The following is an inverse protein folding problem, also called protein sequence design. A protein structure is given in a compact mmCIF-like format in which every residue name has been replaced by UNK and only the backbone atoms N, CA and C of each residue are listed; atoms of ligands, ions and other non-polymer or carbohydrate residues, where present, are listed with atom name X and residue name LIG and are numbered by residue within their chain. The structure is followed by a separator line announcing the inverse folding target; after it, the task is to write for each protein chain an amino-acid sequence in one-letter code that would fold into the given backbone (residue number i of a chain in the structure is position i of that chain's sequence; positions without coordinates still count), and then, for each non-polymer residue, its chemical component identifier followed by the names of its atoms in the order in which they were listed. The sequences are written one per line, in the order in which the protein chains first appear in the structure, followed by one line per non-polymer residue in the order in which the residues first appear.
data_IF_734454372790
#
_entry.id   IF_734454372790
#
_cell.length_a   1.000
_cell.length_b   1.000
_cell.length_c   1.000
_cell.angle_alpha   90.00
_cell.angle_beta   90.00
_cell.angle_gamma   90.00
#
_symmetry.space_group_name_H-M   'P 1'
#
loop_
_entity.id
_entity.type
_entity.pdbx_description
1 polymer ?
#
# COMPACT_ATOMS: atom_id res chain seq x y z
N UNK A 1 -13.41 20.28 -8.65
CA UNK A 1 -13.07 18.81 -9.31
C UNK A 1 -12.06 18.53 -9.30
N UNK A 2 -11.81 17.61 -9.32
CA UNK A 2 -10.25 16.91 -9.36
C UNK A 2 -10.17 15.95 -11.06
N UNK A 3 -9.37 16.60 -11.23
CA UNK A 3 -8.47 16.29 -12.98
C UNK A 3 -7.69 15.04 -12.56
N UNK A 4 -7.25 14.27 -11.38
CA UNK A 4 -6.12 13.23 -11.57
C UNK A 4 -6.90 12.45 -10.12
N UNK A 5 -6.57 11.18 -10.40
CA UNK A 5 -6.89 9.84 -9.58
C UNK A 5 -6.14 10.28 -8.76
N UNK A 6 -6.67 10.01 -6.77
CA UNK A 6 -5.00 10.10 -5.70
C UNK A 6 -4.30 9.16 -5.66
N UNK A 7 -3.83 9.01 -4.81
CA UNK A 7 -2.71 7.67 -4.46
C UNK A 7 -3.40 6.34 -4.53
N UNK A 8 -4.68 6.38 -3.78
CA UNK A 8 -4.92 4.93 -3.32
C UNK A 8 -6.30 4.43 -4.44
N UNK A 9 -6.38 5.36 -5.27
CA UNK A 9 -6.74 5.08 -6.47
C UNK A 9 -6.72 4.88 -7.49
N UNK A 10 -5.31 4.98 -7.71
CA UNK A 10 -4.72 4.44 -8.58
C UNK A 10 -4.27 3.25 -8.40
N UNK A 11 -3.66 2.97 -7.12
CA UNK A 11 -3.46 1.47 -6.39
C UNK A 11 -4.46 0.97 -6.69
N UNK A 12 -5.55 1.24 -5.82
CA UNK A 12 -6.98 -0.16 -6.47
C UNK A 12 -6.74 -0.22 -7.68
N UNK A 13 -7.14 0.62 -8.47
CA UNK A 13 -7.12 0.22 -10.22
C UNK A 13 -6.01 -0.78 -10.27
N UNK A 14 -4.90 -0.41 -10.33
CA UNK A 14 -3.88 -0.91 -10.55
C UNK A 14 -3.68 -2.27 -9.92
N UNK A 15 -4.54 -2.42 -8.93
CA UNK A 15 -4.52 -3.80 -8.33
C UNK A 15 -5.55 -4.62 -8.59
N UNK A 16 -7.19 -3.79 -9.52
CA UNK A 16 -7.70 -4.80 -10.07
C UNK A 16 -7.40 -5.07 -11.12
N UNK A 17 -6.66 -4.25 -12.06
CA UNK A 17 -6.06 -4.68 -13.24
C UNK A 17 -5.16 -5.96 -13.12
N UNK A 18 -4.73 -5.90 -11.90
CA UNK A 18 -3.53 -7.61 -11.81
C UNK A 18 -4.79 -8.94 -11.61
N UNK A 19 -5.75 -8.22 -10.78
CA UNK A 19 -6.90 -10.08 -10.64
C UNK A 19 -7.38 -9.87 -11.85
N UNK A 20 -7.63 -8.85 -12.98
CA UNK A 20 -8.69 -9.13 -14.38
C UNK A 20 -7.25 -10.00 -15.49
N UNK A 21 -5.83 -9.59 -15.28
CA UNK A 21 -5.18 -9.86 -15.91
C UNK A 21 -4.64 -11.88 -15.08
N UNK A 22 -4.99 -12.11 -13.67
CA UNK A 22 -4.65 -13.19 -13.64
C UNK A 22 -5.73 -14.21 -14.12
N UNK A 23 -6.66 -13.48 -13.56
CA UNK A 23 -8.03 -14.73 -14.34
C UNK A 23 -8.17 -14.74 -16.08
N UNK A 24 -8.16 -13.56 -16.74
CA UNK A 24 -7.97 -14.31 -17.73
C UNK A 24 -6.49 -15.06 -18.38
N UNK A 25 -5.46 -15.02 -17.66
CA UNK A 25 -4.15 -15.77 -17.80
C UNK A 25 -4.24 -17.34 -16.59
N UNK A 26 -5.38 -17.22 -15.92
CA UNK A 26 -4.84 -18.25 -15.20
C UNK A 26 -4.28 -19.09 -14.44
N UNK A 27 -3.58 -17.92 -14.23
CA UNK A 27 -1.91 -17.96 -13.51
C UNK A 27 -2.12 -16.50 -12.66
N UNK A 28 -1.03 -16.78 -11.86
CA UNK A 28 -0.70 -15.33 -10.59
C UNK A 28 0.04 -14.98 -11.81
N UNK A 29 0.39 -13.33 -11.66
CA UNK A 29 0.71 -12.41 -12.01
C UNK A 29 1.46 -11.17 -11.31
N UNK A 30 2.91 -11.56 -11.28
CA UNK A 30 4.35 -11.02 -10.56
C UNK A 30 4.27 -9.37 -10.88
N UNK A 31 4.38 -8.83 -9.65
CA UNK A 31 4.36 -7.04 -9.97
C UNK A 31 5.58 -6.97 -11.19
N UNK A 32 6.51 -7.35 -11.05
CA UNK A 32 7.21 -7.08 -12.83
C UNK A 32 6.59 -7.50 -13.96
N UNK A 33 5.55 -8.40 -14.36
CA UNK A 33 5.06 -9.08 -15.18
C UNK A 33 4.05 -7.89 -15.34
N UNK A 34 3.18 -7.57 -14.19
CA UNK A 34 2.23 -6.51 -13.86
C UNK A 34 2.75 -5.54 -14.90
N UNK A 35 4.15 -4.84 -14.69
CA UNK A 35 4.18 -3.45 -15.10
C UNK A 35 4.78 -3.60 -16.60
N UNK A 36 4.85 -4.86 -17.29
CA UNK A 36 5.08 -5.03 -18.64
C UNK A 36 3.80 -5.29 -18.96
N UNK A 37 2.94 -5.83 -18.90
CA UNK A 37 1.42 -5.91 -19.14
C UNK A 37 0.89 -4.16 -19.27
N UNK A 38 1.26 -3.77 -18.42
CA UNK A 38 0.45 -1.99 -17.94
C UNK A 38 1.06 -1.45 -18.90
N UNK A 39 2.52 -1.23 -19.19
CA UNK A 39 3.32 -0.19 -20.13
C UNK A 39 3.10 -0.88 -21.46
N UNK A 40 3.10 -1.91 -22.10
CA UNK A 40 2.45 -2.45 -23.24
C UNK A 40 1.08 -1.74 -23.44
N UNK A 41 -0.30 -1.63 -22.62
CA UNK A 41 -1.25 -1.51 -22.95
C UNK A 41 -1.45 0.39 -23.16
N UNK A 42 -0.19 0.93 -22.91
CA UNK A 42 -0.02 2.57 -22.56
C UNK A 42 0.03 2.73 -21.39
N UNK A 43 -0.24 2.03 -20.20
CA UNK A 43 0.29 2.96 -18.91
C UNK A 43 1.53 2.82 -18.23
N UNK A 44 2.50 3.34 -18.74
CA UNK A 44 3.46 3.10 -17.93
C UNK A 44 4.16 3.01 -16.75
N UNK A 45 4.12 2.49 -15.70
CA UNK A 45 4.26 2.18 -14.72
C UNK A 45 5.32 1.29 -14.05
N UNK A 46 6.28 1.83 -12.85
CA UNK A 46 7.16 0.73 -12.73
C UNK A 46 6.56 -0.43 -11.67
N UNK A 47 7.61 -1.52 -11.85
CA UNK A 47 7.53 -2.60 -10.72
C UNK A 47 7.75 -1.90 -9.31
N UNK A 48 8.47 -0.69 -8.77
CA UNK A 48 8.69 -0.16 -7.83
C UNK A 48 7.34 0.43 -7.73
N UNK A 49 6.63 1.32 -8.23
CA UNK A 49 5.62 1.67 -7.95
C UNK A 49 4.21 0.84 -7.16
N UNK A 50 4.42 0.22 -8.24
CA UNK A 50 3.50 -1.14 -8.36
C UNK A 50 3.60 -1.39 -6.69
N UNK A 51 4.43 -2.09 -6.47
CA UNK A 51 5.01 -2.89 -5.01
C UNK A 51 4.40 -1.37 -3.99
N UNK A 52 5.15 -0.34 -4.03
CA UNK A 52 4.69 0.28 -3.29
C UNK A 52 2.79 0.78 -3.25
N UNK A 53 2.23 0.84 -4.03
CA UNK A 53 0.78 0.76 -3.83
C UNK A 53 0.37 -0.50 -3.28
N UNK A 54 0.87 -1.95 -3.46
CA UNK A 54 0.47 -3.10 -3.10
C UNK A 54 0.73 -3.27 -2.29
N UNK A 55 1.92 -2.72 -1.17
CA UNK A 55 2.02 -2.99 0.16
C UNK A 55 1.16 -1.30 0.88
N UNK A 56 0.73 -0.16 0.48
CA UNK A 56 0.01 0.80 1.21
C UNK A 56 -1.41 0.21 0.74
N UNK A 57 -2.24 -0.56 0.10
CA UNK A 57 -3.37 -1.66 0.27
C UNK A 57 -3.66 -2.36 1.09
N UNK A 58 -2.35 -3.29 1.15
CA UNK A 58 -2.63 -4.41 2.27
C UNK A 58 -2.04 -3.98 4.08
N UNK A 59 -0.83 -2.86 4.01
CA UNK A 59 -0.45 -2.35 5.28
C UNK A 59 -1.09 -1.00 5.87
N UNK A 60 -1.17 -0.28 5.32
CA UNK A 60 -1.97 1.29 5.18
C UNK A 60 -3.52 1.06 5.14
N UNK A 61 -3.98 0.99 3.73
CA UNK A 61 -5.22 1.10 3.85
C UNK A 61 -6.33 0.69 4.78
N UNK A 62 -5.95 -0.36 5.33
CA UNK A 62 -7.31 -1.43 6.47
C UNK A 62 -7.54 -0.31 7.42
N UNK A 63 -6.39 0.45 7.52
CA UNK A 63 -5.97 1.12 9.26
C UNK A 63 -6.34 2.49 9.04
N UNK A 64 -6.07 3.13 8.30
CA UNK A 64 -5.95 4.69 7.82
C UNK A 64 -6.99 4.47 6.38
N UNK A 65 -8.22 4.19 6.28
CA UNK A 65 -8.95 4.22 4.69
C UNK A 65 -8.90 6.06 4.45
N UNK A 66 -9.81 6.70 5.88
CA UNK A 66 -10.11 8.26 5.60
C UNK A 66 -9.09 8.60 4.87
N UNK A 67 -7.97 8.53 5.90
CA UNK A 67 -6.95 9.31 5.81
C UNK A 67 -6.28 9.29 3.85
N UNK A 68 -6.24 7.92 3.68
CA UNK A 68 -6.03 7.39 2.05
C UNK A 68 -7.02 8.34 1.45
N UNK A 69 -8.18 8.07 1.40
CA UNK A 69 -9.68 8.50 0.69
C UNK A 69 -9.25 10.06 0.77
N UNK A 70 -8.78 10.74 1.75
CA UNK A 70 -8.57 12.18 1.49
C UNK A 70 -7.27 12.73 0.14
N UNK A 71 -6.93 12.03 0.19
CA UNK A 71 -5.63 12.61 -0.63
C UNK A 71 -4.18 12.04 -0.19
N UNK A 72 -3.68 11.41 0.30
CA UNK A 72 -2.17 11.59 1.23
C UNK A 72 -1.83 10.90 0.02
N UNK A 73 -0.21 11.19 -0.44
CA UNK A 73 0.09 10.71 -1.35
C UNK A 73 1.50 10.42 -1.38
N UNK A 74 1.93 9.99 -2.37
CA UNK A 74 3.42 8.93 -2.78
C UNK A 74 4.23 9.36 -1.52
N UNK A 75 4.42 10.82 -1.00
CA UNK A 75 5.69 11.08 0.03
C UNK A 75 5.03 10.45 1.15
N UNK A 76 3.69 10.95 1.62
CA UNK A 76 3.78 10.10 2.81
C UNK A 76 3.53 8.86 2.76
N UNK A 77 3.09 8.28 1.42
CA UNK A 77 2.96 6.77 1.56
C UNK A 77 4.46 5.80 2.14
N UNK A 78 5.09 6.95 1.31
CA UNK A 78 6.61 6.11 1.35
C UNK A 78 7.44 6.22 2.39
N UNK A 79 6.86 7.25 3.35
CA UNK A 79 7.52 7.83 4.78
C UNK A 79 6.60 6.30 5.91
N UNK A 80 5.45 6.32 5.84
CA UNK A 80 4.88 5.75 6.42
C UNK A 80 5.01 4.04 6.30
N UNK A 81 5.46 3.48 4.75
CA UNK A 81 5.89 2.40 4.69
C UNK A 81 7.50 2.23 5.01
N UNK A 82 7.97 3.33 5.19
CA UNK A 82 9.53 3.00 5.74
C UNK A 82 9.95 3.08 7.14
N UNK A 83 8.68 3.76 7.66
CA UNK A 83 8.41 4.09 9.35
C UNK A 83 7.86 1.98 9.65
N UNK A 84 7.02 1.59 8.76
CA UNK A 84 6.42 0.58 9.32
C UNK A 84 7.75 -0.49 9.11
N UNK A 85 9.14 -0.70 8.39
CA UNK A 85 9.92 -1.42 7.51
C UNK A 85 10.57 -1.00 9.20
N UNK A 86 10.94 0.17 9.60
CA UNK A 86 11.80 0.42 10.66
C UNK A 86 11.22 -0.46 12.31
N UNK A 87 10.09 -0.26 11.99
CA UNK A 87 9.39 -0.82 13.50
C UNK A 87 9.69 -1.87 13.43
N UNK A 88 9.05 -2.55 12.29
CA UNK A 88 8.89 -4.28 11.97
C UNK A 88 10.62 -4.60 12.56
N UNK A 89 11.65 -3.97 12.16
CA UNK A 89 12.67 -4.17 12.41
C UNK A 89 13.36 -4.65 13.79
N UNK A 90 12.90 -3.43 14.55
CA UNK A 90 12.93 -3.13 16.05
C UNK A 90 11.89 -4.36 16.51
N UNK A 91 10.75 -4.58 16.11
CA UNK A 91 10.10 -5.68 16.75
C UNK A 91 10.58 -7.13 16.51
N UNK A 92 11.21 -7.28 15.54
CA UNK A 92 12.08 -8.36 15.29
C UNK A 92 13.30 -8.53 16.39
N UNK A 93 14.07 -7.51 16.31
CA UNK A 93 15.12 -7.65 17.67
C UNK A 93 14.60 -7.58 19.29
N UNK A 94 13.66 -7.18 19.44
CA UNK A 94 13.30 -7.47 21.14
C UNK A 94 11.63 -8.26 21.08
N UNK A 95 10.93 -9.37 20.17
CA UNK A 95 9.44 -10.10 20.03
C UNK A 95 10.68 -11.10 20.79
N UNK A 96 9.68 -11.95 21.17
CA UNK A 96 9.50 -13.59 22.40
C UNK A 96 9.24 -14.19 20.62
N UNK A 97 9.72 -15.49 20.62
CA UNK A 97 9.76 -16.52 19.77
C UNK A 97 7.81 -16.62 19.34
N UNK A 98 7.07 -16.20 20.42
CA UNK A 98 5.73 -16.78 20.32
C UNK A 98 5.12 -15.38 19.99
N UNK A 99 6.06 -14.01 19.35
CA UNK A 99 5.20 -12.73 18.79
C UNK A 99 5.17 -13.25 17.53
N UNK A 100 4.15 -13.22 16.17
CA UNK A 100 3.54 -13.36 15.31
C UNK A 100 3.97 -12.04 13.88
N UNK A 101 4.04 -12.08 13.37
CA UNK A 101 4.24 -11.03 11.77
C UNK A 101 2.29 -10.45 12.41
N UNK A 102 2.08 -11.51 12.31
CA UNK A 102 0.34 -11.01 12.26
C UNK A 102 0.31 -10.06 13.30
N UNK A 103 0.85 -10.08 14.75
CA UNK A 103 0.92 -9.52 16.31
C UNK A 103 1.79 -7.92 15.40
N UNK A 104 2.38 -7.97 14.92
CA UNK A 104 3.34 -6.52 14.57
C UNK A 104 2.19 -6.17 13.62
N UNK A 105 1.65 -6.26 12.84
CA UNK A 105 0.87 -5.79 11.96
C UNK A 105 -0.33 -5.29 12.63
N UNK A 106 -0.81 -6.15 13.68
CA UNK A 106 -1.83 -5.58 14.23
C UNK A 106 -1.68 -4.27 15.31
N UNK A 107 -0.19 -4.45 15.72
CA UNK A 107 0.03 -3.35 16.70
C UNK A 107 0.53 -1.91 16.09
N UNK A 108 0.72 -2.45 15.08
CA UNK A 108 1.58 -1.02 13.62
C UNK A 108 0.21 -0.25 13.65
N UNK A 109 -1.15 -1.37 12.81
CA UNK A 109 -2.15 -0.82 12.08
C UNK A 109 -3.07 -0.44 13.10
N UNK A 110 -2.96 -0.50 14.79
CA UNK A 110 -3.54 0.74 15.75
C UNK A 110 -3.24 1.28 15.90
N UNK A 111 -1.65 1.47 16.00
CA UNK A 111 -1.08 2.85 16.27
C UNK A 111 -1.14 3.95 15.23
N UNK A 112 -1.43 3.01 13.60
CA UNK A 112 -1.96 4.26 12.69
C UNK A 112 -3.37 4.74 12.46
N UNK A 113 -3.98 3.48 13.10
CA UNK A 113 -5.76 4.19 13.10
C UNK A 113 -6.17 5.22 14.14
N UNK A 114 -5.20 5.47 15.35
CA UNK A 114 -5.27 6.61 16.23
C UNK A 114 -4.97 7.85 14.96
N UNK A 115 -4.21 8.06 14.12
CA UNK A 115 -4.02 9.11 13.27
C UNK A 115 -5.16 9.24 12.22
N UNK A 116 -6.21 8.45 12.05
CA UNK A 116 -6.82 8.08 10.88
C UNK A 116 -7.78 9.35 10.85
N UNK A 117 -7.36 10.62 10.75
CA UNK A 117 -8.46 11.87 10.58
C UNK A 117 -7.54 12.57 9.97
N UNK A 118 -8.05 13.39 8.83
CA UNK A 118 -7.59 14.23 7.56
C UNK A 118 -7.34 15.39 8.83
N UNK A 119 -8.32 16.10 9.45
CA UNK A 119 -7.81 17.22 10.37
C UNK A 119 -6.21 17.39 10.52
N UNK A 120 -5.97 15.76 11.18
CA UNK A 120 -4.93 15.95 12.25
C UNK A 120 -3.70 16.16 11.05
N UNK A 121 -3.74 16.19 9.79
CA UNK A 121 -2.64 16.07 9.02
C UNK A 121 -2.69 17.34 8.28
N UNK A 122 -3.50 18.25 8.23
CA UNK A 122 -3.95 19.39 7.31
C UNK A 122 -3.09 20.66 8.23
N UNK A 123 -2.50 20.71 9.52
CA UNK A 123 -2.09 21.29 10.22
C UNK A 123 -0.87 21.67 9.68
#
# INVERSE_FOLDING_TARGET
LRGELTFIEKAQGIHKARLIYEESLQRQVTIRELATLLTDEGLPVSHTSISRMEHALKYLYPWIPDLMESGLGRPQVTALLALRQDAERVWGQFAVAADTDAEFDRVFGESCRKFNSPELWSL
#
